data_IF_886054413345
#
_entry.id   IF_886054413345
#
_cell.length_a   1.000
_cell.length_b   1.000
_cell.length_c   1.000
_cell.angle_alpha   90.00
_cell.angle_beta   90.00
_cell.angle_gamma   90.00
#
_symmetry.space_group_name_H-M   'P 1'
#
loop_
_entity.id
_entity.type
_entity.pdbx_description
1 polymer ?
#
# COMPACT_ATOMS: atom_id res chain seq x y z
N UNK A 1 35.62 12.05 -14.48
CA UNK A 1 34.69 13.46 -13.91
C UNK A 1 33.67 12.60 -12.87
N UNK A 2 34.22 12.89 -11.57
CA UNK A 2 33.43 12.16 -10.34
C UNK A 2 32.19 13.79 -10.57
N UNK A 3 31.35 13.43 -10.99
CA UNK A 3 30.03 14.07 -10.50
C UNK A 3 29.65 14.47 -9.20
N UNK A 4 30.23 15.58 -8.81
CA UNK A 4 29.67 16.23 -7.26
C UNK A 4 28.73 16.18 -7.28
N UNK A 5 28.09 15.27 -6.23
CA UNK A 5 26.22 15.34 -5.70
C UNK A 5 25.87 16.40 -5.25
N UNK A 6 25.04 17.32 -5.66
CA UNK A 6 24.42 18.68 -5.41
C UNK A 6 24.32 18.13 -4.19
N UNK A 7 24.49 19.39 -3.20
CA UNK A 7 24.73 19.80 -1.72
C UNK A 7 23.31 19.82 -1.22
N UNK A 8 22.36 18.88 -0.62
CA UNK A 8 21.13 18.84 -0.02
C UNK A 8 20.43 20.23 0.77
N UNK A 9 19.36 20.20 -0.69
CA UNK A 9 19.03 21.45 -0.48
C UNK A 9 18.47 21.78 1.08
N UNK A 10 18.32 22.92 1.71
CA UNK A 10 17.57 23.40 3.34
C UNK A 10 16.09 22.44 3.42
N UNK A 11 15.56 22.78 2.21
CA UNK A 11 14.18 21.87 1.89
C UNK A 11 14.65 20.76 2.66
N UNK A 12 15.47 20.24 2.08
CA UNK A 12 15.64 18.10 2.30
C UNK A 12 15.68 18.08 3.33
N UNK A 13 16.84 18.62 4.31
CA UNK A 13 16.98 18.45 5.39
C UNK A 13 15.83 18.34 6.52
N UNK A 14 15.04 19.66 6.12
CA UNK A 14 14.10 20.33 6.85
C UNK A 14 12.83 19.40 6.88
N UNK A 15 12.58 18.47 5.94
CA UNK A 15 11.60 17.65 5.55
C UNK A 15 10.86 16.76 6.64
N UNK A 16 11.94 15.78 7.11
CA UNK A 16 12.04 14.81 8.31
C UNK A 16 11.27 15.49 9.38
N UNK A 17 12.30 16.63 9.74
CA UNK A 17 11.40 17.30 10.95
C UNK A 17 10.46 17.77 11.16
N UNK A 18 9.69 18.64 9.88
CA UNK A 18 8.46 18.97 9.46
C UNK A 18 7.27 18.12 9.70
N UNK A 19 7.57 17.17 8.86
CA UNK A 19 7.02 15.56 9.05
C UNK A 19 6.61 14.95 10.67
N UNK A 20 7.58 14.49 11.29
CA UNK A 20 7.64 14.50 12.30
C UNK A 20 7.19 15.54 13.54
N UNK A 21 7.28 16.82 13.01
CA UNK A 21 6.40 17.85 13.90
C UNK A 21 4.99 17.47 13.35
N UNK A 22 4.29 17.77 12.40
CA UNK A 22 3.01 17.29 11.72
C UNK A 22 2.36 16.21 12.39
N UNK A 23 3.16 15.43 12.54
CA UNK A 23 2.39 13.90 12.93
C UNK A 23 2.42 14.23 14.58
N UNK A 24 3.26 15.01 14.97
CA UNK A 24 3.35 15.07 16.49
C UNK A 24 2.32 15.74 16.97
N UNK A 25 2.16 16.96 16.13
CA UNK A 25 0.87 17.74 16.67
C UNK A 25 -0.21 17.47 16.63
N UNK A 26 -0.46 16.74 14.74
CA UNK A 26 -2.05 16.07 14.84
C UNK A 26 -2.12 14.60 16.05
N UNK A 27 -1.41 14.00 16.18
CA UNK A 27 -1.80 12.92 17.23
C UNK A 27 -1.88 13.11 18.80
N UNK A 28 -1.47 14.74 19.06
CA UNK A 28 -1.20 15.44 20.29
C UNK A 28 -2.82 15.92 20.06
N UNK A 29 -2.91 16.64 19.91
CA UNK A 29 -4.37 17.13 19.07
C UNK A 29 -5.37 16.13 19.51
N UNK A 30 -5.70 15.16 18.29
CA UNK A 30 -6.28 14.16 18.74
C UNK A 30 -6.35 13.54 19.96
N UNK A 31 -5.17 13.34 20.79
CA UNK A 31 -5.32 12.92 22.37
C UNK A 31 -5.54 14.01 23.13
N UNK A 32 -5.57 14.92 22.88
CA UNK A 32 -6.73 16.03 23.99
C UNK A 32 -7.97 15.87 23.38
N UNK A 33 -8.76 15.20 22.38
CA UNK A 33 -9.99 15.52 21.96
C UNK A 33 -10.38 14.14 22.22
N UNK A 34 -9.68 12.98 22.82
CA UNK A 34 -10.32 11.68 22.87
C UNK A 34 -10.52 11.27 24.50
N UNK A 35 -11.86 10.54 24.97
CA UNK A 35 -11.99 10.43 26.32
C UNK A 35 -11.15 8.76 26.15
N UNK A 36 -10.01 9.24 27.05
CA UNK A 36 -9.08 7.82 27.29
C UNK A 36 -10.06 6.42 28.23
N UNK A 37 -11.08 6.36 29.08
CA UNK A 37 -11.99 5.41 28.96
C UNK A 37 -12.98 4.99 28.66
N UNK A 38 -13.20 5.84 27.69
CA UNK A 38 -13.98 5.13 26.20
C UNK A 38 -13.07 4.47 25.45
N UNK A 39 -12.15 4.80 25.27
CA UNK A 39 -11.37 4.48 24.09
C UNK A 39 -10.73 2.84 24.56
N UNK A 40 -10.24 2.72 25.96
CA UNK A 40 -10.06 1.70 26.53
C UNK A 40 -11.27 0.70 26.51
N UNK A 41 -12.52 1.15 27.35
CA UNK A 41 -13.76 0.42 27.23
C UNK A 41 -13.57 -0.30 25.73
N UNK A 42 -13.66 0.54 24.59
CA UNK A 42 -13.69 -0.27 23.40
C UNK A 42 -12.79 -1.20 23.27
N UNK A 43 -11.90 -0.87 23.39
CA UNK A 43 -10.96 -2.05 22.96
C UNK A 43 -10.84 -2.80 24.14
N UNK A 44 -11.63 -2.99 25.09
CA UNK A 44 -11.61 -4.03 26.02
C UNK A 44 -13.43 -4.71 25.95
N UNK A 45 -14.54 -4.20 25.07
CA UNK A 45 -15.25 -4.88 24.14
C UNK A 45 -15.74 -5.09 22.97
N UNK A 46 -13.65 -5.22 22.44
CA UNK A 46 -13.81 -5.92 21.05
C UNK A 46 -13.97 -7.28 21.31
N UNK A 47 -15.42 -7.63 20.36
CA UNK A 47 -15.43 -9.37 20.43
C UNK A 47 -14.47 -10.16 19.93
N UNK A 48 -13.45 -11.16 20.52
CA UNK A 48 -12.52 -11.64 20.15
C UNK A 48 -12.13 -12.19 19.12
N UNK A 49 -13.44 -12.88 18.69
CA UNK A 49 -13.38 -14.06 17.63
C UNK A 49 -13.26 -13.03 16.67
N UNK A 50 -13.89 -12.24 16.11
CA UNK A 50 -13.87 -11.18 15.14
C UNK A 50 -12.37 -10.65 14.82
N UNK A 51 -12.20 -10.42 16.09
CA UNK A 51 -10.64 -9.50 16.18
C UNK A 51 -9.67 -10.99 15.47
N UNK A 52 -9.68 -12.21 16.31
CA UNK A 52 -8.79 -13.05 15.88
C UNK A 52 -9.10 -13.64 14.38
N UNK A 53 -10.18 -13.39 13.72
CA UNK A 53 -10.58 -13.68 12.35
C UNK A 53 -10.01 -12.83 11.52
N UNK A 54 -10.12 -11.41 11.76
CA UNK A 54 -8.97 -10.53 10.90
C UNK A 54 -7.77 -10.38 11.20
N UNK A 55 -6.95 -10.72 12.41
CA UNK A 55 -5.97 -10.98 12.61
C UNK A 55 -5.21 -12.30 11.33
N UNK A 56 -5.45 -13.33 11.29
CA UNK A 56 -5.12 -14.22 10.41
C UNK A 56 -5.97 -13.44 8.97
N UNK A 57 -6.65 -13.49 8.40
CA UNK A 57 -7.27 -12.51 7.35
C UNK A 57 -6.23 -11.50 6.79
N UNK A 58 -5.73 -10.73 7.93
CA UNK A 58 -4.52 -9.69 7.40
C UNK A 58 -3.24 -10.69 7.17
N UNK A 59 -3.37 -11.35 7.23
CA UNK A 59 -1.69 -12.68 7.29
C UNK A 59 -1.94 -13.09 5.53
N UNK A 60 -3.36 -13.23 5.36
CA UNK A 60 -3.12 -14.23 4.39
C UNK A 60 -2.99 -12.99 3.31
N UNK A 61 -3.80 -11.23 3.51
CA UNK A 61 -3.45 -10.73 2.54
C UNK A 61 -1.77 -10.27 2.52
N UNK A 62 -1.44 -10.13 3.61
CA UNK A 62 0.56 -10.03 3.55
C UNK A 62 1.27 -11.06 2.98
N UNK A 63 0.34 -12.60 2.79
CA UNK A 63 1.16 -13.73 1.78
C UNK A 63 0.79 -13.59 0.44
N UNK A 64 -0.35 -12.98 0.37
CA UNK A 64 -1.00 -12.66 -1.55
C UNK A 64 0.22 -11.31 -1.82
N UNK A 65 0.07 -10.15 -0.92
CA UNK A 65 1.22 -9.53 -1.31
C UNK A 65 3.02 -10.10 -1.61
N UNK A 66 3.44 -11.00 -0.90
CA UNK A 66 4.51 -11.70 -0.99
C UNK A 66 4.46 -12.78 -2.48
N UNK A 67 3.14 -13.56 -2.90
CA UNK A 67 2.74 -13.96 -3.83
C UNK A 67 3.08 -13.62 -5.37
N UNK A 68 2.04 -11.65 -5.27
CA UNK A 68 2.38 -10.70 -6.20
C UNK A 68 3.97 -10.34 -6.15
N UNK A 69 5.09 -10.13 -5.50
CA UNK A 69 6.02 -10.02 -5.75
C UNK A 69 6.90 -11.30 -6.51
N UNK A 70 6.42 -12.44 -5.84
CA UNK A 70 6.62 -13.49 -6.23
C UNK A 70 7.13 -13.61 -7.77
N UNK A 71 5.41 -13.33 -8.23
CA UNK A 71 5.13 -13.31 -9.64
C UNK A 71 6.09 -12.15 -10.88
N UNK A 72 6.43 -11.11 -9.59
CA UNK A 72 6.67 -10.11 -10.24
C UNK A 72 8.32 -10.29 -10.58
N UNK A 73 8.71 -10.54 -9.75
CA UNK A 73 9.99 -11.44 -9.76
C UNK A 73 10.47 -12.57 -11.24
N UNK A 74 9.38 -13.21 -11.13
CA UNK A 74 9.74 -14.04 -12.02
C UNK A 74 9.73 -13.70 -13.52
N UNK A 75 8.45 -12.26 -13.91
CA UNK A 75 8.29 -11.80 -14.80
C UNK A 75 9.48 -11.17 -15.31
N UNK A 76 10.18 -10.91 -14.44
CA UNK A 76 11.55 -9.93 -14.57
C UNK A 76 12.97 -10.81 -14.22
N UNK A 77 12.57 -12.06 -14.68
CA UNK A 77 13.76 -12.96 -14.47
C UNK A 77 14.76 -13.22 -13.63
N UNK A 78 13.79 -12.60 -12.77
CA UNK A 78 14.49 -12.92 -11.39
C UNK A 78 13.95 -14.11 -10.25
N UNK A 79 14.59 -15.22 -10.25
CA UNK A 79 14.91 -16.25 -9.67
C UNK A 79 14.79 -16.48 -8.49
N UNK A 80 13.97 -16.21 -7.31
CA UNK A 80 13.66 -16.29 -5.93
C UNK A 80 13.00 -17.27 -5.42
N UNK A 81 13.54 -18.31 -4.39
CA UNK A 81 12.34 -19.01 -4.64
C UNK A 81 10.89 -18.12 -3.58
N UNK A 82 10.00 -18.88 -3.27
CA UNK A 82 8.45 -18.05 -3.01
C UNK A 82 8.82 -18.03 -1.41
N UNK A 83 9.10 -18.89 -0.54
CA UNK A 83 9.16 -18.55 0.73
C UNK A 83 10.48 -17.26 0.88
N UNK A 84 11.77 -17.27 0.32
CA UNK A 84 12.06 -16.52 0.59
C UNK A 84 11.64 -15.02 -0.20
N UNK A 85 10.93 -14.81 -0.95
CA UNK A 85 10.46 -13.98 -1.73
C UNK A 85 9.73 -13.19 -0.20
N UNK A 86 8.73 -14.30 0.11
CA UNK A 86 7.95 -14.03 1.20
C UNK A 86 8.91 -13.46 2.55
N UNK A 87 9.64 -14.19 2.93
CA UNK A 87 10.68 -13.76 3.79
C UNK A 87 10.99 -12.26 3.51
N UNK A 88 11.50 -11.79 2.45
CA UNK A 88 11.94 -10.49 1.71
C UNK A 88 10.12 -9.72 2.22
N UNK A 89 9.59 -10.17 2.10
CA UNK A 89 8.10 -9.33 2.03
C UNK A 89 8.26 -8.76 3.33
N UNK A 90 7.98 -9.85 4.34
CA UNK A 90 7.77 -9.73 5.65
C UNK A 90 8.27 -8.70 6.26
N UNK A 91 10.35 -9.02 5.71
CA UNK A 91 11.28 -7.65 6.43
C UNK A 91 10.89 -6.26 5.63
N UNK A 92 10.60 -6.37 4.18
CA UNK A 92 9.88 -4.94 3.79
C UNK A 92 8.66 -4.05 4.73
N UNK A 93 7.51 -5.11 5.00
CA UNK A 93 6.47 -4.72 6.09
C UNK A 93 6.95 -4.30 7.54
N UNK A 94 8.06 -4.50 7.76
CA UNK A 94 8.57 -4.45 9.29
C UNK A 94 9.32 -3.01 8.17
N UNK A 95 9.91 -2.70 8.10
CA UNK A 95 10.88 -1.54 7.87
C UNK A 95 9.72 -0.33 7.40
N UNK A 96 8.52 -0.58 6.72
CA UNK A 96 7.61 0.43 5.95
C UNK A 96 7.38 1.04 7.26
N UNK A 97 7.02 0.24 8.73
CA UNK A 97 6.18 0.71 10.00
C UNK A 97 7.06 1.37 10.60
N UNK A 98 9.03 1.12 10.66
CA UNK A 98 9.56 1.66 11.46
C UNK A 98 10.50 2.69 10.96
N UNK A 99 10.80 2.80 9.66
CA UNK A 99 11.64 3.66 9.33
C UNK A 99 10.39 4.72 9.12
N UNK A 100 11.40 6.30 9.03
CA UNK A 100 10.64 7.19 8.34
C UNK A 100 10.14 7.56 6.93
N UNK A 101 8.99 7.40 6.58
CA UNK A 101 8.07 6.55 5.03
C UNK A 101 7.81 6.07 4.70
N UNK A 102 6.80 5.93 3.92
CA UNK A 102 5.93 4.63 3.87
C UNK A 102 6.72 3.78 2.44
N UNK A 103 7.97 4.35 2.29
CA UNK A 103 8.53 3.10 1.13
C UNK A 103 9.88 3.00 2.06
N UNK A 104 10.41 3.12 3.32
CA UNK A 104 11.36 2.56 3.82
C UNK A 104 11.67 0.74 3.61
N UNK A 105 10.55 -0.08 3.79
CA UNK A 105 10.95 -1.24 3.30
C UNK A 105 11.12 -1.65 2.19
N UNK A 106 9.98 -1.14 1.12
CA UNK A 106 10.69 -1.21 -0.55
C UNK A 106 12.44 -0.83 -0.64
N UNK A 107 13.37 0.22 0.08
CA UNK A 107 14.62 0.45 0.09
C UNK A 107 14.86 -0.59 0.46
N UNK A 108 14.58 -1.27 1.60
CA UNK A 108 15.62 -2.61 2.31
C UNK A 108 14.88 -3.77 1.22
N UNK A 109 14.19 -3.82 0.92
CA UNK A 109 13.70 -4.81 -0.38
C UNK A 109 14.64 -5.19 -1.68
N UNK A 110 14.24 -3.30 -2.06
CA UNK A 110 15.51 -2.63 -3.27
C UNK A 110 17.04 -3.27 -3.07
N UNK A 111 17.52 -3.10 -1.78
CA UNK A 111 18.81 -2.88 -1.56
C UNK A 111 19.19 -4.82 -1.66
N UNK A 112 18.45 -5.77 -1.36
CA UNK A 112 18.73 -6.57 -1.26
C UNK A 112 18.69 -7.57 -2.48
N UNK A 113 17.64 -7.01 -3.17
CA UNK A 113 17.87 -7.90 -4.59
C UNK A 113 18.63 -7.43 -5.00
N UNK A 114 19.18 -5.59 -4.82
CA UNK A 114 20.48 -5.47 -6.00
C UNK A 114 22.25 -6.33 -5.62
N UNK A 115 21.93 -6.25 -4.37
CA UNK A 115 23.12 -7.60 -3.88
C UNK A 115 23.18 -8.98 -4.18
N UNK A 116 21.22 -9.29 -3.93
CA UNK A 116 21.67 -10.39 -4.41
C UNK A 116 22.03 -10.81 -6.51
N UNK A 117 21.47 -9.77 -7.17
CA UNK A 117 21.31 -9.94 -8.09
C UNK A 117 22.11 -8.48 -9.06
N UNK A 118 22.83 -8.18 -8.85
CA UNK A 118 23.67 -7.07 -8.86
C UNK A 118 23.77 -6.88 -10.57
N UNK A 119 23.65 -7.94 -11.22
CA UNK A 119 23.18 -7.81 -13.00
C UNK A 119 22.29 -7.42 -13.14
N UNK A 120 21.06 -7.46 -12.20
CA UNK A 120 19.44 -7.67 -12.68
C UNK A 120 19.34 -5.70 -12.14
N UNK A 121 19.90 -4.95 -12.00
CA UNK A 121 19.63 -4.05 -11.20
C UNK A 121 18.30 -3.62 -11.89
N UNK A 122 18.33 -2.71 -13.33
CA UNK A 122 17.29 -2.17 -13.70
C UNK A 122 15.67 -3.05 -13.55
N UNK A 123 15.90 -4.38 -13.44
CA UNK A 123 14.79 -5.50 -13.27
C UNK A 123 14.31 -5.63 -11.73
N UNK A 124 15.57 -5.58 -10.89
CA UNK A 124 14.91 -5.58 -9.86
C UNK A 124 14.30 -3.99 -9.63
N UNK A 125 14.82 -3.00 -9.71
CA UNK A 125 14.09 -1.75 -9.49
C UNK A 125 12.65 -1.64 -9.63
N UNK A 126 12.75 -1.59 -11.34
CA UNK A 126 11.27 -2.17 -11.84
C UNK A 126 10.68 -3.09 -11.04
N UNK A 127 10.64 -4.11 -10.65
CA UNK A 127 10.01 -5.48 -9.70
C UNK A 127 8.61 -4.48 -8.34
N UNK A 128 9.91 -3.76 -8.18
CA UNK A 128 9.43 -2.70 -6.81
C UNK A 128 8.51 -1.34 -7.43
N UNK A 129 9.07 -0.99 -8.45
CA UNK A 129 7.65 -0.08 -8.90
C UNK A 129 6.76 -0.87 -9.30
N UNK A 130 6.55 -1.62 -10.30
CA UNK A 130 5.62 -2.69 -10.75
C UNK A 130 4.62 -2.90 -9.32
N UNK A 131 5.45 -3.39 -8.38
CA UNK A 131 4.53 -3.83 -7.34
C UNK A 131 3.69 -2.78 -6.34
N UNK A 132 3.98 -1.38 -6.55
CA UNK A 132 3.20 -0.12 -5.61
C UNK A 132 2.20 0.17 -7.12
N UNK A 133 2.55 0.24 -8.75
CA UNK A 133 1.59 0.21 -9.59
C UNK A 133 0.54 -0.64 -9.59
N UNK A 134 0.62 -2.41 -9.70
CA UNK A 134 -0.61 -3.19 -9.34
C UNK A 134 -0.91 -3.22 -8.21
N UNK A 135 -0.70 -2.81 -7.32
CA UNK A 135 -1.56 -2.62 -5.79
C UNK A 135 -2.50 -1.63 -6.12
N UNK A 136 -1.92 -0.23 -6.16
CA UNK A 136 -2.57 0.79 -6.40
C UNK A 136 -3.55 0.45 -7.52
N UNK A 137 -3.58 0.37 -8.56
CA UNK A 137 -4.90 -0.24 -10.13
C UNK A 137 -5.45 -1.06 -9.32
N UNK A 138 -5.27 -2.26 -8.46
CA UNK A 138 -6.17 -3.19 -7.68
C UNK A 138 -7.32 -2.31 -7.29
N UNK A 139 -6.14 -1.57 -5.62
CA UNK A 139 -7.16 -1.02 -5.06
C UNK A 139 -8.13 0.43 -5.47
N UNK A 140 -8.14 1.23 -6.58
CA UNK A 140 -8.66 2.02 -7.06
C UNK A 140 -9.75 1.08 -8.34
N UNK A 141 -9.25 0.43 -8.98
CA UNK A 141 -10.52 -0.44 -9.57
C UNK A 141 -11.33 -0.84 -8.71
N UNK A 142 -11.08 -1.61 -7.73
CA UNK A 142 -11.99 -2.22 -6.89
C UNK A 142 -12.48 -1.61 -5.87
N UNK A 143 -11.95 -0.24 -5.73
CA UNK A 143 -12.92 1.03 -5.14
C UNK A 143 -13.88 1.46 -6.12
N UNK A 144 -13.67 1.58 -7.42
CA UNK A 144 -14.98 2.05 -8.40
C UNK A 144 -16.41 0.46 -8.49
N UNK A 145 -16.03 -0.26 -8.28
CA UNK A 145 -16.62 -1.44 -8.29
C UNK A 145 -17.11 -1.45 -6.72
N UNK A 146 -17.00 -1.07 -5.70
CA UNK A 146 -18.07 -1.36 -4.65
C UNK A 146 -18.28 0.25 -4.37
N UNK A 147 -18.20 0.99 -4.89
CA UNK A 147 -18.78 2.11 -4.81
C UNK A 147 -20.08 2.75 -4.79
N UNK A 148 -21.03 1.57 -5.60
CA UNK A 148 -22.41 1.66 -5.79
C UNK A 148 -22.70 1.37 -4.05
N UNK A 149 -22.23 0.53 -3.57
CA UNK A 149 -22.47 0.04 -2.22
C UNK A 149 -22.46 0.92 -1.21
N UNK A 150 -21.81 2.09 -1.35
CA UNK A 150 -21.38 3.53 -0.68
C UNK A 150 -21.99 4.33 -0.90
N UNK A 151 -22.67 4.74 -1.83
CA UNK A 151 -22.85 5.88 -2.61
C UNK A 151 -24.22 6.86 -1.97
N UNK A 152 -25.08 5.56 -1.94
CA UNK A 152 -26.12 5.95 -0.62
C UNK A 152 -25.61 7.19 0.76
N UNK A 153 -25.20 6.81 1.13
CA UNK A 153 -24.13 7.44 2.46
C UNK A 153 -23.30 8.80 1.96
N UNK A 154 -22.82 8.41 1.04
CA UNK A 154 -21.70 9.60 0.54
C UNK A 154 -22.70 10.87 0.07
N UNK A 155 -23.89 10.42 -0.76
CA UNK A 155 -24.87 11.32 -0.93
C UNK A 155 -25.40 12.19 -0.15
N UNK A 156 -25.85 11.74 1.11
CA UNK A 156 -26.83 12.04 2.10
C UNK A 156 -25.91 13.09 3.09
N UNK A 157 -24.68 13.37 2.85
CA UNK A 157 -23.92 14.43 3.20
C UNK A 157 -23.75 15.61 2.26
N UNK A 158 -23.74 16.39 2.32
CA UNK A 158 -23.08 17.29 1.12
C UNK A 158 -22.01 18.12 1.37
N UNK A 159 -21.34 17.34 2.00
CA UNK A 159 -19.63 17.41 2.54
C UNK A 159 -18.61 16.31 1.05
N UNK A 160 -19.64 15.67 1.09
CA UNK A 160 -19.00 14.79 -0.30
C UNK A 160 -20.10 14.98 -1.03
N UNK A 161 -20.59 15.96 -1.70
CA UNK A 161 -21.03 16.45 -3.07
C UNK A 161 -20.15 16.87 -4.41
N UNK A 162 -18.75 17.18 -3.79
CA UNK A 162 -17.63 17.36 -4.85
C UNK A 162 -17.29 16.05 -5.23
N UNK A 163 -17.15 14.98 -4.49
CA UNK A 163 -16.32 13.69 -4.43
C UNK A 163 -17.46 12.74 -5.48
N UNK A 164 -19.16 12.86 -4.91
CA UNK A 164 -20.15 12.66 -5.98
C UNK A 164 -20.29 12.73 -6.93
N UNK A 165 -19.72 14.23 -7.55
CA UNK A 165 -19.65 14.72 -8.92
C UNK A 165 -18.85 14.23 -9.75
N UNK A 166 -17.56 13.58 -8.97
CA UNK A 166 -16.56 13.13 -9.99
C UNK A 166 -16.66 11.72 -9.83
N UNK A 167 -17.40 11.23 -9.50
CA UNK A 167 -17.94 9.42 -9.24
C UNK A 167 -18.05 9.09 -10.52
N UNK A 168 -18.89 9.93 -11.43
CA UNK A 168 -18.74 9.32 -12.65
C UNK A 168 -17.70 9.50 -13.64
N UNK A 169 -17.04 10.40 -13.73
CA UNK A 169 -16.00 10.50 -13.95
C UNK A 169 -14.27 9.52 -14.15
N UNK A 170 -14.84 8.85 -12.67
CA UNK A 170 -13.26 8.37 -11.93
C UNK A 170 -13.28 6.79 -12.57
N UNK A 171 -14.80 6.13 -13.14
CA UNK A 171 -14.46 5.05 -13.34
C UNK A 171 -13.55 5.10 -15.18
N UNK A 172 -14.53 5.56 -15.95
CA UNK A 172 -13.82 5.95 -17.37
C UNK A 172 -12.35 6.50 -17.22
N UNK A 173 -11.92 7.30 -16.27
CA UNK A 173 -10.64 7.86 -16.24
C UNK A 173 -9.47 6.38 -15.69
N UNK A 174 -10.21 6.06 -14.79
CA UNK A 174 -9.34 4.87 -13.97
C UNK A 174 -9.19 3.33 -15.30
N UNK A 175 -9.95 3.25 -15.96
CA UNK A 175 -10.49 2.14 -17.34
C UNK A 175 -9.64 2.75 -18.09
N UNK A 176 -9.22 3.93 -18.29
CA UNK A 176 -8.46 4.72 -19.53
C UNK A 176 -7.31 4.80 -18.73
N UNK A 177 -6.47 4.95 -18.03
CA UNK A 177 -5.56 5.07 -17.07
C UNK A 177 -4.88 2.94 -17.33
N UNK A 178 -5.77 2.56 -17.06
CA UNK A 178 -5.67 1.22 -17.22
C UNK A 178 -5.39 0.33 -18.57
N UNK A 179 -6.12 0.86 -19.20
CA UNK A 179 -5.76 0.52 -20.86
C UNK A 179 -4.24 1.50 -21.40
N UNK A 180 -4.53 2.16 -21.25
CA UNK A 180 -2.98 3.18 -21.28
C UNK A 180 -1.77 2.11 -21.16
N UNK A 181 -1.82 2.22 -19.40
CA UNK A 181 -0.94 1.23 -18.85
C UNK A 181 -0.49 -0.43 -19.55
N UNK A 182 -1.61 -0.89 -20.06
CA UNK A 182 -1.32 -2.25 -20.59
C UNK A 182 -0.64 -2.02 -22.45
N UNK A 183 -1.68 -0.73 -23.11
CA UNK A 183 -1.16 -0.71 -24.29
C UNK A 183 0.29 0.27 -24.61
N UNK A 184 0.52 0.72 -23.93
CA UNK A 184 1.77 1.69 -24.13
C UNK A 184 2.68 0.98 -23.85
N UNK A 185 3.07 -0.09 -23.30
CA UNK A 185 4.51 -0.97 -23.32
C UNK A 185 4.06 -1.83 -24.44
N UNK A 186 3.37 -2.14 -24.98
CA UNK A 186 3.12 -2.84 -26.10
C UNK A 186 4.00 -2.07 -27.77
N UNK A 187 3.68 -0.65 -27.23
CA UNK A 187 4.07 0.02 -28.26
C UNK A 187 6.19 0.82 -28.35
N UNK A 188 5.52 1.24 -27.20
CA UNK A 188 6.93 1.90 -26.50
C UNK A 188 8.72 1.42 -27.30
N UNK A 189 8.51 0.27 -26.83
CA UNK A 189 9.70 -0.77 -27.52
C UNK A 189 10.10 -0.30 -28.96
N UNK A 190 9.04 -0.32 -29.26
CA UNK A 190 9.13 0.07 -31.19
C UNK A 190 9.20 0.92 -31.32
N UNK A 191 9.37 2.11 -30.66
CA UNK A 191 10.24 3.63 -30.77
C UNK A 191 11.87 3.26 -31.24
N UNK A 192 12.16 4.13 -31.98
CA UNK A 192 13.77 4.01 -32.61
C UNK A 192 14.62 5.09 -31.06
N UNK A 193 14.71 4.82 -30.39
CA UNK A 193 15.52 5.41 -29.33
C UNK A 193 16.98 5.58 -29.91
N UNK A 194 17.64 7.27 -29.93
CA UNK A 194 18.61 7.94 -30.50
C UNK A 194 20.11 7.08 -29.84
N UNK A 195 20.76 6.47 -30.64
CA UNK A 195 21.65 5.90 -30.22
C UNK A 195 22.85 6.69 -29.41
N UNK A 196 22.18 7.66 -29.40
CA UNK A 196 23.31 9.02 -28.50
C UNK A 196 22.81 8.99 -26.94
N UNK A 197 21.61 8.67 -26.98
CA UNK A 197 21.02 8.48 -25.49
C UNK A 197 21.15 8.26 -24.30
N UNK A 198 21.49 8.95 -23.47
CA UNK A 198 22.28 8.76 -22.17
C UNK A 198 21.44 7.91 -21.15
N UNK A 199 21.67 6.79 -21.02
CA UNK A 199 21.00 5.53 -20.19
C UNK A 199 20.34 4.64 -21.16
N UNK A 200 20.62 4.55 -22.12
CA UNK A 200 19.65 4.11 -23.28
C UNK A 200 19.33 2.29 -23.00
N UNK A 201 20.96 2.09 -22.66
CA UNK A 201 20.74 0.29 -22.14
C UNK A 201 19.57 0.07 -21.28
N UNK A 202 19.51 1.49 -20.26
CA UNK A 202 18.80 0.53 -19.06
C UNK A 202 17.33 1.18 -19.28
N UNK A 203 17.37 1.72 -20.25
CA UNK A 203 15.77 2.24 -20.57
C UNK A 203 15.54 1.33 -21.55
N UNK A 204 16.02 0.91 -22.38
CA UNK A 204 15.31 -0.57 -23.17
C UNK A 204 14.99 -1.72 -22.12
N UNK A 205 16.01 -2.11 -21.19
CA UNK A 205 16.17 -3.15 -20.37
C UNK A 205 14.58 -2.70 -19.25
N UNK A 206 14.66 -1.77 -19.17
CA UNK A 206 13.03 -1.13 -18.36
C UNK A 206 11.78 -2.11 -19.29
N UNK A 207 11.95 -1.03 -20.81
CA UNK A 207 10.37 -1.03 -22.00
C UNK A 207 10.57 -2.64 -21.36
N UNK A 208 11.83 -3.23 -21.99
CA UNK A 208 11.91 -5.00 -21.89
C UNK A 208 11.05 -5.93 -20.86
N UNK A 209 11.20 -4.92 -19.77
CA UNK A 209 10.57 -5.50 -18.43
C UNK A 209 8.98 -5.03 -18.01
N UNK A 210 8.99 -4.25 -18.76
CA UNK A 210 7.36 -4.08 -18.45
C UNK A 210 6.70 -4.46 -19.25
N UNK A 211 7.36 -4.67 -20.76
CA UNK A 211 6.35 -5.50 -21.48
C UNK A 211 6.23 -7.15 -21.37
N UNK A 212 7.60 -7.29 -20.84
CA UNK A 212 7.24 -8.71 -20.27
C UNK A 212 6.55 -9.06 -18.92
N UNK A 213 6.27 -8.01 -18.22
CA UNK A 213 4.98 -7.71 -17.41
C UNK A 213 3.83 -7.75 -18.00
N UNK A 214 3.41 -7.10 -19.05
CA UNK A 214 2.29 -7.10 -19.85
C UNK A 214 1.63 -8.41 -20.32
N UNK A 215 2.71 -9.09 -21.04
CA UNK A 215 2.56 -10.11 -21.88
C UNK A 215 3.44 -11.31 -21.45
N UNK A 216 3.52 -11.75 -20.03
CA UNK A 216 4.01 -12.77 -19.38
C UNK A 216 2.91 -14.09 -19.61
N UNK A 217 1.48 -13.87 -20.10
CA UNK A 217 0.53 -14.78 -19.97
C UNK A 217 0.02 -15.44 -18.92
N UNK A 218 0.29 -16.63 -18.36
CA UNK A 218 -0.96 -16.95 -17.16
C UNK A 218 -0.47 -15.85 -15.86
N UNK A 219 1.41 -15.85 -16.15
CA UNK A 219 1.93 -15.09 -14.68
C UNK A 219 1.70 -13.59 -14.81
N UNK A 220 0.73 -13.12 -15.49
CA UNK A 220 0.22 -11.72 -15.74
C UNK A 220 -0.74 -11.72 -15.32
N UNK A 221 -1.71 -13.40 -15.85
CA UNK A 221 -3.42 -13.39 -15.20
C UNK A 221 -3.29 -13.61 -13.80
N UNK A 222 -2.14 -14.68 -12.88
CA UNK A 222 -1.86 -14.48 -11.96
C UNK A 222 -1.47 -13.40 -10.81
N UNK A 223 -0.42 -12.41 -11.61
CA UNK A 223 -0.12 -11.56 -10.58
C UNK A 223 -1.90 -10.13 -10.68
N UNK A 224 -2.68 -10.05 -11.80
CA UNK A 224 -3.62 -9.30 -11.53
C UNK A 224 -4.43 -9.85 -10.72
N UNK A 225 -4.93 -11.19 -10.63
CA UNK A 225 -5.30 -12.12 -9.53
C UNK A 225 -5.65 -11.83 -8.35
N UNK A 226 -4.01 -12.11 -8.41
CA UNK A 226 -3.47 -11.83 -6.74
C UNK A 226 -3.60 -10.53 -6.03
N UNK A 227 -3.07 -9.56 -6.96
CA UNK A 227 -3.40 -8.16 -6.52
C UNK A 227 -4.95 -7.65 -6.05
N UNK A 228 -5.60 -8.19 -6.89
CA UNK A 228 -7.17 -7.71 -7.14
C UNK A 228 -7.14 -8.92 -5.08
N UNK A 229 -6.90 -9.91 -5.08
CA UNK A 229 -7.28 -10.60 -3.75
C UNK A 229 -6.56 -9.80 -2.82
N UNK A 230 -5.25 -9.26 -2.39
CA UNK A 230 -5.02 -8.39 -1.92
C UNK A 230 -5.87 -7.50 -1.25
N UNK A 231 -6.42 -6.26 -2.12
CA UNK A 231 -7.04 -6.11 -1.04
C UNK A 231 -8.63 -6.35 -0.72
N UNK A 232 -9.23 -7.52 -1.93
CA UNK A 232 -10.67 -8.15 -0.83
C UNK A 232 -10.27 -8.80 -0.06
N UNK A 233 -8.60 -9.46 0.89
CA UNK A 233 -9.01 -9.72 2.11
C UNK A 233 -8.46 -8.42 2.97
N UNK A 234 -7.94 -7.43 2.46
CA UNK A 234 -7.88 -5.99 3.18
C UNK A 234 -9.38 -5.69 3.85
N UNK A 235 -10.73 -5.54 2.45
CA UNK A 235 -11.42 -5.19 2.98
C UNK A 235 -12.32 -6.07 3.96
N UNK A 236 -12.21 -7.49 3.54
CA UNK A 236 -12.55 -8.63 4.59
C UNK A 236 -12.27 -8.26 6.13
N UNK A 237 -11.02 -7.87 6.55
CA UNK A 237 -10.31 -7.67 7.23
C UNK A 237 -10.37 -6.44 8.16
N UNK A 238 -11.05 -5.95 7.04
CA UNK A 238 -11.42 -4.35 7.51
C UNK A 238 -12.95 -4.30 8.23
N UNK A 239 -13.57 -5.19 7.55
CA UNK A 239 -15.06 -5.37 7.86
C UNK A 239 -15.33 -6.39 9.20
N UNK A 240 -14.11 -7.44 9.31
CA UNK A 240 -14.21 -8.11 10.41
C UNK A 240 -13.87 -7.05 11.36
N UNK A 241 -13.21 -6.27 11.44
CA UNK A 241 -12.78 -5.72 12.47
C UNK A 241 -13.94 -4.53 12.74
N UNK A 242 -14.71 -4.03 12.48
CA UNK A 242 -15.82 -3.44 12.20
C UNK A 242 -17.06 -4.19 12.91
N UNK A 243 -17.02 -5.65 12.68
CA UNK A 243 -18.20 -6.55 13.60
C UNK A 243 -17.49 -6.34 14.90
N UNK A 244 -16.17 -6.27 15.14
CA UNK A 244 -15.45 -6.90 16.40
C UNK A 244 -15.49 -5.50 17.46
N UNK A 245 -16.11 -4.24 16.77
CA UNK A 245 -15.93 -2.94 17.50
C UNK A 245 -17.72 -2.74 17.04
N UNK A 246 -18.74 -3.76 17.36
CA UNK A 246 -19.98 -2.97 16.47
C UNK A 246 -20.53 -2.33 15.98
N UNK A 247 -19.36 -1.64 14.61
CA UNK A 247 -19.40 -0.75 13.80
C UNK A 247 -20.48 -0.80 12.89
N UNK A 248 -21.34 0.04 12.36
CA UNK A 248 -22.09 -0.52 10.88
C UNK A 248 -21.95 0.07 9.62
N UNK A 249 -20.60 -0.61 9.72
CA UNK A 249 -19.82 -0.73 8.55
C UNK A 249 -19.70 -2.08 7.61
N UNK A 250 -20.41 -2.35 6.53
CA UNK A 250 -20.30 -3.43 5.65
C UNK A 250 -18.59 -3.41 4.45
N UNK A 251 -18.66 -4.72 4.06
CA UNK A 251 -17.66 -4.62 3.00
C UNK A 251 -17.56 -3.29 1.88
N UNK A 252 -18.41 -2.55 1.57
CA UNK A 252 -18.12 -1.77 0.28
C UNK A 252 -17.92 -0.63 1.12
N UNK A 253 -18.22 -0.35 2.09
CA UNK A 253 -17.92 1.15 3.13
C UNK A 253 -16.30 0.73 3.49
N UNK A 254 -16.08 -0.60 4.26
CA UNK A 254 -15.02 -0.80 4.75
C UNK A 254 -13.86 -0.62 3.23
N UNK A 255 -14.33 -1.20 2.14
CA UNK A 255 -12.90 -0.90 0.71
C UNK A 255 -13.20 0.53 1.04
N UNK A 256 -14.14 1.40 0.57
CA UNK A 256 -14.03 3.02 0.28
C UNK A 256 -13.50 3.37 1.09
N UNK A 257 -13.37 3.26 3.05
CA UNK A 257 -12.72 3.67 3.94
C UNK A 257 -11.09 3.34 3.50
N UNK A 258 -10.59 2.27 3.43
CA UNK A 258 -9.31 1.55 3.21
C UNK A 258 -8.92 2.11 2.03
N UNK A 259 -9.44 3.38 1.12
CA UNK A 259 -8.65 3.44 -0.31
C UNK A 259 -8.50 5.00 0.18
N UNK A 260 -9.60 5.65 0.72
CA UNK A 260 -9.56 7.01 1.11
C UNK A 260 -8.27 7.10 2.15
N UNK A 261 -8.07 6.11 3.25
CA UNK A 261 -7.09 6.29 4.18
C UNK A 261 -6.03 5.80 3.47
N UNK A 262 -5.44 5.10 2.48
CA UNK A 262 -4.44 4.29 2.10
C UNK A 262 -3.72 5.49 0.95
N UNK A 263 -4.79 6.52 0.32
CA UNK A 263 -4.64 7.39 -0.47
C UNK A 263 -4.25 8.40 0.22
N UNK A 264 -4.93 8.93 1.52
CA UNK A 264 -4.19 10.20 2.41
C UNK A 264 -3.07 9.66 2.68
N UNK A 265 -2.53 8.49 3.59
CA UNK A 265 -1.43 7.95 3.96
C UNK A 265 -0.14 7.77 3.14
N UNK A 266 -0.46 7.62 1.64
CA UNK A 266 0.53 7.90 0.09
C UNK A 266 1.34 9.60 0.28
N UNK A 267 0.59 10.55 0.95
CA UNK A 267 0.89 11.76 0.66
C UNK A 267 2.01 12.34 1.82
N UNK A 268 3.14 12.69 1.27
CA UNK A 268 4.39 12.83 2.11
C UNK A 268 4.27 13.92 3.09
N UNK A 269 3.18 13.82 3.99
CA UNK A 269 2.58 15.39 4.57
C UNK A 269 3.38 14.62 6.53
N UNK A 270 3.05 13.30 6.78
CA UNK A 270 3.35 12.53 7.65
C UNK A 270 4.44 11.57 7.96
N UNK A 271 4.61 11.02 9.21
CA UNK A 271 5.36 9.92 9.54
C UNK A 271 4.61 8.54 9.12
N UNK A 272 5.08 8.12 7.71
CA UNK A 272 3.75 6.45 7.84
C UNK A 272 3.03 6.90 7.69
N UNK A 273 2.13 7.98 7.48
CA UNK A 273 0.98 8.44 7.25
C UNK A 273 0.27 8.77 8.57
N UNK A 274 0.77 8.40 9.66
CA UNK A 274 0.23 8.83 11.19
C UNK A 274 -0.13 10.20 11.55
N UNK A 275 -1.29 10.15 12.34
CA UNK A 275 -2.23 11.61 12.41
C UNK A 275 -3.63 11.74 11.09
N UNK A 276 -2.30 11.58 9.73
CA UNK A 276 -3.26 11.97 9.19
C UNK A 276 -4.70 10.79 8.64
N UNK A 277 -3.87 9.76 9.14
CA UNK A 277 -4.96 8.36 8.94
C UNK A 277 -6.11 8.46 9.87
N UNK A 278 -5.56 8.78 11.14
CA UNK A 278 -6.64 9.12 12.39
C UNK A 278 -7.77 10.06 11.95
N UNK A 279 -7.21 11.36 11.40
CA UNK A 279 -8.10 12.21 11.31
C UNK A 279 -8.86 12.09 9.92
N UNK A 280 -8.37 11.82 9.22
CA UNK A 280 -9.54 11.01 8.15
C UNK A 280 -10.66 9.80 8.47
N UNK A 281 -10.35 9.02 9.26
CA UNK A 281 -11.04 8.43 9.84
C UNK A 281 -12.21 8.96 10.81
N UNK A 282 -11.83 9.51 11.53
CA UNK A 282 -12.73 10.31 12.51
C UNK A 282 -13.25 11.61 11.53
N UNK A 283 -13.11 12.24 10.69
CA UNK A 283 -13.75 12.69 9.26
C UNK A 283 -14.81 12.12 9.07
N UNK A 284 -14.45 10.97 8.61
CA UNK A 284 -15.85 9.90 7.48
C UNK A 284 -16.30 9.00 8.81
N UNK A 285 -15.95 8.95 9.89
CA UNK A 285 -17.12 8.48 11.07
C UNK A 285 -17.76 9.67 11.00
N UNK A 286 -18.00 10.79 11.64
CA UNK A 286 -18.50 12.06 11.95
C UNK A 286 -19.53 12.23 10.42
N UNK A 287 -18.97 12.37 9.17
CA UNK A 287 -19.88 12.95 8.26
C UNK A 287 -20.63 11.64 7.67
N UNK A 288 -20.39 10.15 7.56
CA UNK A 288 -21.00 8.70 7.45
C UNK A 288 -21.79 8.45 8.64
N UNK A 289 -21.92 8.87 9.59
CA UNK A 289 -22.83 8.41 10.77
C UNK A 289 -22.71 7.03 10.70
N UNK A 290 -21.12 6.79 10.95
CA UNK A 290 -20.30 5.71 11.18
C UNK A 290 -20.36 5.18 12.97
N UNK A 291 -20.74 6.10 13.87
CA UNK A 291 -20.29 6.18 14.90
C UNK A 291 -20.47 7.29 15.59
N UNK A 292 -21.58 7.35 16.90
CA UNK A 292 -21.76 9.03 17.32
C UNK A 292 -20.42 8.93 18.45
N UNK A 293 -19.04 9.13 18.18
CA UNK A 293 -18.10 9.03 19.11
C UNK A 293 -16.40 8.97 18.33
N UNK A 294 -15.66 9.97 18.59
CA UNK A 294 -14.66 9.65 18.03
C UNK A 294 -13.58 9.04 18.04
N UNK A 295 -13.67 7.91 19.65
CA UNK A 295 -12.99 6.97 19.93
C UNK A 295 -13.62 5.37 19.24
N UNK A 296 -14.81 5.50 18.63
CA UNK A 296 -15.02 4.54 17.79
C UNK A 296 -13.83 4.59 16.67
N UNK A 297 -13.79 5.92 16.05
CA UNK A 297 -12.93 5.81 15.05
C UNK A 297 -11.50 5.77 14.83
N UNK A 298 -11.14 6.28 16.32
CA UNK A 298 -9.71 6.26 16.48
C UNK A 298 -9.50 4.85 16.96
N UNK A 299 -10.44 3.99 17.52
CA UNK A 299 -10.53 2.38 17.85
C UNK A 299 -10.12 1.80 16.61
N UNK A 300 -11.09 1.80 15.60
CA UNK A 300 -11.00 0.98 14.59
C UNK A 300 -9.32 1.34 13.88
N UNK A 301 -9.09 2.69 13.41
CA UNK A 301 -7.89 3.08 12.87
C UNK A 301 -6.75 2.21 13.35
N UNK A 302 -6.29 2.12 14.91
CA UNK A 302 -5.70 1.54 15.94
C UNK A 302 -5.49 0.16 15.52
N UNK A 303 -6.77 -0.17 15.22
CA UNK A 303 -6.86 -1.89 15.07
C UNK A 303 -6.24 -2.48 13.88
N UNK A 304 -7.05 -1.76 12.69
CA UNK A 304 -6.37 -1.72 11.63
C UNK A 304 -4.53 -1.85 11.28
N UNK A 305 -4.26 -0.48 11.98
CA UNK A 305 -2.94 -0.92 11.67
C UNK A 305 -2.18 -1.82 13.03
N UNK A 306 -3.00 -1.96 13.87
CA UNK A 306 -2.23 -2.91 15.16
C UNK A 306 -1.93 -4.60 14.48
N UNK A 307 -2.83 -5.03 13.84
CA UNK A 307 -3.08 -5.87 13.07
C UNK A 307 -1.92 -5.85 11.91
N UNK A 308 -1.59 -5.36 11.44
CA UNK A 308 -0.28 -4.93 10.67
C UNK A 308 0.85 -5.18 11.37
N UNK A 309 1.12 -4.26 12.18
CA UNK A 309 1.79 -3.96 13.19
C UNK A 309 2.48 -5.58 13.46
N UNK A 310 1.24 -6.32 13.85
CA UNK A 310 1.59 -7.52 14.84
C UNK A 310 2.34 -8.45 13.83
N UNK A 311 1.80 -8.55 12.72
CA UNK A 311 2.67 -9.31 11.56
C UNK A 311 3.54 -8.58 11.70
N UNK A 312 3.78 -7.42 11.36
CA UNK A 312 4.95 -6.78 10.83
C UNK A 312 6.57 -6.81 12.02
N UNK A 313 5.81 -7.28 13.11
CA UNK A 313 7.23 -7.87 14.32
C UNK A 313 7.65 -9.34 13.84
N UNK A 314 7.06 -9.94 13.30
CA UNK A 314 7.49 -11.67 12.38
C UNK A 314 8.36 -10.91 11.19
N UNK A 315 8.16 -10.05 10.79
CA UNK A 315 9.50 -9.07 9.79
C UNK A 315 10.59 -8.87 10.51
N UNK A 316 10.95 -8.44 11.53
CA UNK A 316 11.78 -8.18 12.20
C UNK A 316 12.97 -9.24 12.57
N UNK A 317 12.16 -10.33 13.14
CA UNK A 317 12.84 -11.47 13.29
C UNK A 317 13.22 -12.20 12.06
N UNK A 318 12.44 -12.26 10.86
CA UNK A 318 12.53 -12.56 9.52
C UNK A 318 14.44 -11.82 9.15
N UNK A 319 14.43 -10.72 9.43
CA UNK A 319 15.30 -10.00 9.15
C UNK A 319 17.06 -10.62 9.62
N UNK A 320 16.83 -11.06 11.29
CA UNK A 320 17.60 -11.49 11.89
C UNK A 320 18.46 -13.13 10.92
N UNK A 321 17.48 -13.45 10.27
CA UNK A 321 17.66 -14.71 9.84
C UNK A 321 18.04 -14.63 7.70
N UNK A 322 18.10 -13.65 7.53
CA UNK A 322 17.77 -12.78 6.39
C UNK A 322 19.00 -13.24 5.40
N UNK A 323 19.56 -14.09 4.72
CA UNK A 323 20.80 -14.71 4.76
C UNK A 323 20.98 -14.67 2.53
N UNK A 324 22.02 -14.37 2.44
CA UNK A 324 22.50 -14.29 0.73
C UNK A 324 21.73 -15.71 0.01
N UNK A 325 21.29 -16.01 -1.20
CA UNK A 325 20.72 -16.93 -1.73
C UNK A 325 21.80 -17.28 -2.35
N UNK A 326 21.78 -18.88 -1.83
CA UNK A 326 22.94 -19.96 -2.48
C UNK A 326 23.01 -19.29 -3.58
N UNK A 327 24.77 -18.80 -4.51
CA UNK A 327 24.86 -18.71 -5.86
C UNK A 327 23.91 -19.88 -6.48
N UNK A 328 23.10 -19.48 -7.93
CA UNK A 328 22.53 -20.34 -8.56
C UNK A 328 22.82 -21.63 -8.80
N UNK A 329 23.08 -22.58 -8.23
CA UNK A 329 22.90 -24.08 -8.92
C UNK A 329 22.30 -24.14 -10.39
#
# INVERSE_FOLDING_TARGET
MVESKPAPTLLSRLAPWIRIGITAAVLGFLATKVNWPNLTHRFASAHPVWLTAALFVTLGSICLCGTRFYFLLRLQNIHLSYFRTLHLTFVGFFFNLFLIGSTGGDAVRLFYLLRWFPHKKARATLSILLDRVFGVAALFGLALLFLPGATARLLADPTFAPLASALPWLGPLGAFLLVLGFLLPTFLPKIPLPQKLPGRAVLIDLLHGLRATMHGGWNTVALILVSIGVHLLSFAGATLLARSLDLPINYSLAGLILVLIFSASALPISVSGHGVREGVMVFLFLHLGLGADPESAIAYSVLIYGLGLFWSLWGGLAYLTLRSPDPEK
#
